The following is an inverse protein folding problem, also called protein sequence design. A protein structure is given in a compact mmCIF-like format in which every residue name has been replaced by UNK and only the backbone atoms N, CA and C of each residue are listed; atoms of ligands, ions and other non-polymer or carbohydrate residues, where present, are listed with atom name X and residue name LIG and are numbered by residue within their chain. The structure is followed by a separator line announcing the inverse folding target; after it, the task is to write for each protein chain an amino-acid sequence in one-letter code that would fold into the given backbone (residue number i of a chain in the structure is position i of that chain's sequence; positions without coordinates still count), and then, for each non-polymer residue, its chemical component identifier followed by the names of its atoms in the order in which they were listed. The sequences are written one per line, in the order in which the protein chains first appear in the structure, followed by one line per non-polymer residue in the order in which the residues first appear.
data_IF_019893098976
#
_entry.id   IF_019893098976
#
_cell.length_a   1.000
_cell.length_b   1.000
_cell.length_c   1.000
_cell.angle_alpha   90.00
_cell.angle_beta   90.00
_cell.angle_gamma   90.00
#
_symmetry.space_group_name_H-M   'P 1'
#
loop_
_entity.id
_entity.type
_entity.pdbx_description
1 polymer ?
#
# COMPACT_ATOMS: atom_id res chain seq x y z
N UNK A 1 11.95 10.95 -16.42
CA UNK A 1 11.83 9.71 -15.36
C UNK A 1 10.77 9.19 -15.02
N UNK A 2 11.08 8.03 -15.21
CA UNK A 2 10.38 6.85 -14.66
C UNK A 2 9.98 6.17 -13.28
N UNK A 3 9.14 5.30 -12.62
CA UNK A 3 9.33 4.70 -11.76
C UNK A 3 10.42 4.13 -11.32
N UNK A 4 11.16 3.90 -10.12
CA UNK A 4 12.55 3.71 -9.97
C UNK A 4 13.06 2.03 -10.12
N UNK A 5 11.27 0.99 -9.52
CA UNK A 5 11.25 0.36 -10.13
C UNK A 5 11.00 -0.45 -11.12
N UNK A 6 12.71 -1.22 -11.95
CA UNK A 6 12.25 -1.58 -13.14
C UNK A 6 11.48 -2.58 -13.49
N UNK A 7 11.32 -3.56 -12.21
CA UNK A 7 10.35 -4.69 -12.49
C UNK A 7 8.57 -4.45 -12.62
N UNK A 8 8.52 -3.37 -11.92
CA UNK A 8 7.33 -2.51 -11.70
C UNK A 8 7.42 -1.96 -12.86
N UNK A 9 8.09 -1.08 -13.87
CA UNK A 9 7.96 -0.72 -15.16
C UNK A 9 7.78 -1.98 -15.84
N UNK A 10 8.25 -3.07 -16.24
CA UNK A 10 7.94 -4.38 -16.98
C UNK A 10 6.90 -4.78 -16.82
N UNK A 11 6.19 -4.97 -15.66
CA UNK A 11 5.18 -5.39 -15.11
C UNK A 11 3.87 -4.23 -15.57
N UNK A 12 4.05 -3.34 -15.83
CA UNK A 12 3.04 -2.13 -15.82
C UNK A 12 2.73 -1.87 -17.72
N UNK A 13 4.01 -2.37 -18.39
CA UNK A 13 4.01 -2.56 -19.83
C UNK A 13 3.18 -3.82 -20.24
N UNK A 14 3.58 -5.10 -19.29
CA UNK A 14 3.13 -6.26 -19.75
C UNK A 14 1.98 -6.31 -19.69
N UNK A 15 1.29 -5.79 -18.87
CA UNK A 15 0.15 -6.14 -18.15
C UNK A 15 -1.35 -5.92 -19.19
N UNK A 16 -1.06 -4.62 -19.57
CA UNK A 16 -1.62 -4.12 -20.77
C UNK A 16 -1.63 -5.07 -22.01
N UNK A 17 -0.48 -5.74 -22.48
CA UNK A 17 -0.01 -6.57 -23.79
C UNK A 17 -0.68 -7.74 -23.72
N UNK A 18 -1.01 -8.14 -22.45
CA UNK A 18 -1.65 -9.72 -22.27
C UNK A 18 -2.94 -9.41 -22.48
N UNK A 19 -4.02 -8.37 -21.51
CA UNK A 19 -4.94 -8.15 -21.55
C UNK A 19 -5.38 -8.03 -23.27
N UNK A 20 -4.78 -7.01 -23.88
CA UNK A 20 -5.12 -6.92 -25.42
C UNK A 20 -4.90 -8.19 -26.08
N UNK A 21 -3.77 -8.91 -25.64
CA UNK A 21 -3.42 -10.35 -26.71
C UNK A 21 -4.78 -11.41 -26.66
N UNK A 22 -5.74 -11.04 -25.29
CA UNK A 22 -6.53 -11.89 -25.04
C UNK A 22 -8.09 -12.14 -24.88
N UNK A 23 -8.56 -10.42 -25.34
CA UNK A 23 -9.69 -10.56 -25.39
C UNK A 23 -10.22 -9.70 -26.28
N UNK A 24 -8.72 -9.45 -27.08
CA UNK A 24 -9.15 -7.84 -28.35
C UNK A 24 -10.07 -9.59 -29.29
N UNK A 25 -10.03 -10.32 -29.75
CA UNK A 25 -10.48 -11.57 -30.51
C UNK A 25 -12.23 -11.47 -29.89
N UNK A 26 -12.55 -11.40 -29.18
CA UNK A 26 -13.26 -11.78 -28.29
C UNK A 26 -14.38 -10.32 -27.78
N UNK A 27 -13.65 -9.41 -27.47
CA UNK A 27 -14.50 -8.06 -27.15
C UNK A 27 -13.71 -6.96 -27.32
N UNK A 28 -14.57 -5.81 -27.42
CA UNK A 28 -13.90 -4.60 -27.26
C UNK A 28 -12.93 -4.01 -25.86
N UNK A 29 -11.98 -4.34 -26.33
CA UNK A 29 -10.70 -3.01 -25.09
C UNK A 29 -11.06 -1.69 -25.12
N UNK A 30 -11.43 -1.05 -23.75
CA UNK A 30 -11.18 -0.26 -23.45
C UNK A 30 -10.17 0.47 -22.96
N UNK A 31 -9.76 1.65 -22.84
CA UNK A 31 -8.07 1.87 -22.12
C UNK A 31 -8.21 1.92 -21.17
N UNK A 32 -7.34 1.18 -20.06
CA UNK A 32 -7.22 1.29 -19.30
C UNK A 32 -5.97 1.94 -18.77
N UNK A 33 -6.27 3.02 -17.32
CA UNK A 33 -4.98 3.73 -16.55
C UNK A 33 -4.70 2.87 -15.26
N UNK A 34 -3.88 2.27 -15.25
CA UNK A 34 -3.32 1.89 -13.53
C UNK A 34 -2.26 2.93 -12.77
N UNK A 35 -2.83 2.80 -11.63
CA UNK A 35 -1.95 3.79 -10.53
C UNK A 35 -1.58 3.18 -9.92
N UNK A 36 -0.26 3.13 -9.73
CA UNK A 36 0.64 2.77 -7.95
C UNK A 36 0.10 3.41 -6.76
N UNK A 37 -0.24 3.32 -5.36
CA UNK A 37 -0.11 3.91 -4.49
C UNK A 37 0.45 2.95 -3.43
N UNK A 38 1.42 4.55 -2.71
CA UNK A 38 2.65 3.72 -1.80
C UNK A 38 1.69 4.04 -0.57
N UNK A 39 1.23 3.01 0.17
CA UNK A 39 0.74 3.54 1.38
C UNK A 39 2.03 3.29 2.38
N UNK A 40 2.24 4.93 3.25
CA UNK A 40 3.65 4.48 4.30
C UNK A 40 3.54 3.46 5.23
N UNK A 41 4.37 2.71 5.68
CA UNK A 41 4.87 1.89 7.39
C UNK A 41 5.69 2.58 7.97
N UNK A 42 4.64 2.53 9.34
CA UNK A 42 5.78 2.65 10.15
C UNK A 42 5.82 2.18 11.31
N UNK A 43 6.94 1.14 12.04
CA UNK A 43 7.03 0.77 13.29
C UNK A 43 6.92 2.01 14.31
N UNK A 44 6.28 1.67 15.05
CA UNK A 44 7.05 2.79 16.33
C UNK A 44 6.79 1.86 17.35
N UNK A 45 8.42 2.17 18.68
CA UNK A 45 8.64 1.13 19.19
C UNK A 45 8.45 2.28 20.70
N UNK A 46 7.81 2.21 21.37
CA UNK A 46 8.15 2.81 22.99
C UNK A 46 8.29 1.81 24.23
N UNK A 47 9.04 2.63 25.19
CA UNK A 47 8.75 2.03 26.93
C UNK A 47 7.51 3.13 27.63
N UNK A 48 6.79 2.03 27.91
CA UNK A 48 5.69 2.39 28.94
C UNK A 48 5.97 1.96 30.21
N UNK A 49 6.38 2.79 31.58
CA UNK A 49 6.41 1.70 32.93
C UNK A 49 7.09 0.33 32.67
N UNK A 50 8.60 0.79 32.35
CA UNK A 50 9.52 0.14 32.28
C UNK A 50 9.13 -1.28 31.10
N UNK A 51 8.13 -1.34 30.36
CA UNK A 51 7.90 -2.08 29.79
C UNK A 51 7.45 -2.10 28.11
N UNK A 52 8.02 -2.40 27.37
CA UNK A 52 8.43 -2.28 26.03
C UNK A 52 7.34 -2.48 25.20
N UNK A 53 6.95 -2.12 24.12
CA UNK A 53 5.59 -1.87 23.40
C UNK A 53 5.92 -1.48 21.88
N UNK A 54 4.69 -1.93 21.16
CA UNK A 54 5.07 -1.66 19.77
C UNK A 54 3.96 -1.55 19.00
N UNK A 55 3.95 -0.80 17.76
CA UNK A 55 2.42 -0.75 17.07
C UNK A 55 2.81 -0.22 15.95
N UNK A 56 1.73 -0.50 14.57
CA UNK A 56 2.38 -0.05 13.60
C UNK A 56 0.92 0.94 13.13
N UNK A 57 1.37 2.03 12.32
CA UNK A 57 0.91 3.16 11.74
C UNK A 57 1.00 2.68 10.15
N UNK A 58 0.19 2.64 9.60
CA UNK A 58 -0.58 2.69 8.79
C UNK A 58 -1.22 4.06 7.50
N UNK A 59 -0.46 4.12 6.45
CA UNK A 59 -0.96 5.35 5.51
C UNK A 59 -0.74 6.52 5.67
N UNK A 60 -1.36 7.76 5.29
CA UNK A 60 -1.25 8.84 5.21
C UNK A 60 -2.51 9.37 6.78
N UNK A 61 -3.34 8.55 7.13
CA UNK A 61 -4.64 9.10 7.69
C UNK A 61 -4.03 9.44 8.99
N UNK A 62 -2.65 9.26 9.88
CA UNK A 62 -2.48 9.53 11.22
C UNK A 62 -3.17 8.96 11.84
N UNK A 63 -4.03 7.61 11.35
CA UNK A 63 -4.96 6.57 12.24
C UNK A 63 -3.77 5.47 12.47
N UNK A 64 -4.11 5.13 13.94
CA UNK A 64 -3.09 4.23 15.05
C UNK A 64 -4.31 2.82 15.31
N UNK A 65 -4.22 1.74 14.69
CA UNK A 65 -4.45 0.52 15.23
C UNK A 65 -3.45 -0.18 16.70
N UNK A 66 -4.05 0.04 17.74
CA UNK A 66 -3.15 -0.12 18.53
C UNK A 66 -4.11 -1.15 19.86
N UNK A 67 -4.48 -2.46 19.45
CA UNK A 67 -5.46 -3.47 20.10
C UNK A 67 -4.98 -3.76 21.86
N UNK A 68 -3.49 -3.56 22.29
CA UNK A 68 -3.05 -3.93 22.75
C UNK A 68 -2.76 -2.49 23.62
N UNK A 69 -3.24 -1.02 23.71
CA UNK A 69 -2.65 0.21 24.38
C UNK A 69 -2.83 -0.13 25.51
N UNK A 70 -1.94 0.02 26.57
CA UNK A 70 -1.87 -0.04 28.14
C UNK A 70 -2.40 0.91 28.83
N UNK A 71 -3.49 1.66 28.40
CA UNK A 71 -4.32 2.60 29.02
C UNK A 71 -5.09 3.02 27.92
N UNK A 72 -7.07 3.04 28.01
CA UNK A 72 -8.15 3.37 27.22
C UNK A 72 -8.03 4.68 27.04
N UNK A 73 -6.70 5.21 26.65
CA UNK A 73 -6.95 6.38 26.00
C UNK A 73 -7.39 6.96 24.79
N UNK A 74 -8.63 6.98 24.44
CA UNK A 74 -9.12 7.51 23.28
C UNK A 74 -8.40 8.98 22.89
N UNK A 75 -7.35 8.99 21.71
CA UNK A 75 -6.88 10.60 21.70
C UNK A 75 -8.20 11.15 20.64
N UNK A 76 -8.16 12.45 20.89
CA UNK A 76 -9.04 13.35 20.17
C UNK A 76 -8.30 13.58 18.89
#
# INVERSE_FOLDING_TARGET
MGFPDQDICAMSRKMPEEHLSRFSSVSRVLQQRQSIELVPLTHAFYTYKGKDYDYFVYGLENKVYSPKYPSSCSIL
#
